data_IF_180861844434
#
_entry.id   IF_180861844434
#
_cell.length_a   1.000
_cell.length_b   1.000
_cell.length_c   1.000
_cell.angle_alpha   90.00
_cell.angle_beta   90.00
_cell.angle_gamma   90.00
#
_symmetry.space_group_name_H-M   'P 1'
#
loop_
_entity.id
_entity.type
_entity.pdbx_description
1 polymer ?
#
# COMPACT_ATOMS: atom_id res chain seq x y z
N UNK A 1 -22.95 -24.75 3.70
CA UNK A 1 -22.79 -23.54 3.44
C UNK A 1 -21.03 -23.18 3.40
N UNK A 2 -20.53 -22.48 2.45
CA UNK A 2 -19.11 -22.07 2.64
C UNK A 2 -19.20 -21.63 4.02
N UNK A 3 -18.25 -21.62 4.38
CA UNK A 3 -17.31 -20.81 5.67
C UNK A 3 -16.84 -19.29 4.93
N UNK A 4 -16.98 -18.27 5.22
CA UNK A 4 -16.13 -16.74 4.99
C UNK A 4 -15.74 -16.71 6.32
N UNK A 5 -14.41 -16.29 6.09
CA UNK A 5 -13.65 -15.08 7.21
C UNK A 5 -13.68 -13.72 6.51
N UNK A 6 -13.99 -12.83 7.66
CA UNK A 6 -13.97 -11.34 7.28
C UNK A 6 -11.99 -11.09 6.93
N UNK A 7 -11.88 -10.31 6.00
CA UNK A 7 -9.91 -10.05 6.02
C UNK A 7 -9.94 -8.68 6.28
N UNK A 8 -10.58 -7.88 6.54
CA UNK A 8 -10.98 -6.68 6.25
C UNK A 8 -11.60 -5.57 5.52
N UNK A 9 -11.29 -4.42 5.47
CA UNK A 9 -12.41 -3.67 4.74
C UNK A 9 -11.41 -2.43 4.12
N UNK A 10 -10.79 -1.94 3.05
CA UNK A 10 -10.17 -0.62 2.37
C UNK A 10 -11.53 0.36 1.96
N UNK A 11 -11.22 1.58 2.85
CA UNK A 11 -12.08 2.37 2.39
C UNK A 11 -11.65 3.30 1.26
N UNK A 12 -12.58 4.25 0.32
CA UNK A 12 -12.04 4.62 -0.98
C UNK A 12 -11.61 6.42 0.29
N UNK A 13 -10.50 6.98 -0.37
CA UNK A 13 -10.09 8.05 0.05
C UNK A 13 -9.88 8.69 -1.04
N UNK A 14 -10.64 10.14 -0.81
CA UNK A 14 -10.42 10.72 -2.33
C UNK A 14 -10.05 12.30 -1.97
N UNK A 15 -9.10 12.14 -0.59
CA UNK A 15 -8.48 13.14 -0.10
C UNK A 15 -9.34 14.42 0.38
N UNK A 16 -9.24 15.09 1.21
CA UNK A 16 -9.92 16.19 2.20
C UNK A 16 -11.36 17.18 0.93
N UNK A 17 -11.95 16.15 0.71
CA UNK A 17 -13.09 16.68 -0.43
C UNK A 17 -14.19 16.28 0.84
N UNK A 18 -15.38 17.55 0.45
CA UNK A 18 -17.28 17.36 1.34
C UNK A 18 -17.62 16.23 0.57
N UNK A 19 -16.87 15.53 -0.20
CA UNK A 19 -18.02 14.21 -0.57
C UNK A 19 -17.85 13.28 0.56
N UNK A 20 -19.02 12.25 1.22
CA UNK A 20 -18.59 10.79 1.78
C UNK A 20 -18.19 10.04 1.20
N UNK A 21 -17.16 9.18 2.18
CA UNK A 21 -16.77 8.19 1.72
C UNK A 21 -17.51 7.34 1.59
N UNK A 22 -18.33 6.71 0.59
CA UNK A 22 -19.08 6.06 -0.16
C UNK A 22 -19.06 4.70 -0.79
N UNK A 23 -17.44 4.10 -0.71
CA UNK A 23 -17.07 2.89 -1.38
C UNK A 23 -16.03 2.36 -0.32
N UNK A 24 -15.85 0.66 0.14
CA UNK A 24 -15.18 0.38 0.38
C UNK A 24 -14.93 -1.19 -0.51
N UNK A 25 -13.70 -1.30 -0.64
CA UNK A 25 -13.15 -2.71 -0.79
C UNK A 25 -13.50 -3.94 -0.08
N UNK A 26 -14.53 -4.74 -0.08
CA UNK A 26 -14.23 -5.79 1.05
C UNK A 26 -13.43 -7.24 1.07
N UNK A 27 -12.68 -7.66 1.72
CA UNK A 27 -11.97 -8.28 1.62
C UNK A 27 -12.61 -9.71 2.37
N UNK A 28 -13.19 -10.90 1.48
CA UNK A 28 -13.65 -12.20 2.18
C UNK A 28 -12.32 -13.86 1.92
N UNK A 29 -12.26 -14.26 3.01
CA UNK A 29 -11.71 -15.31 2.71
C UNK A 29 -12.92 -16.44 2.60
N UNK A 30 -12.65 -17.26 1.50
CA UNK A 30 -13.44 -18.75 1.83
C UNK A 30 -12.58 -19.79 2.17
N UNK A 31 -13.34 -20.16 3.72
CA UNK A 31 -12.58 -21.47 4.30
C UNK A 31 -11.21 -21.14 5.35
N UNK A 32 -10.93 -19.33 4.86
CA UNK A 32 -10.36 -19.05 6.27
C UNK A 32 -8.61 -19.55 6.25
N UNK A 33 -8.34 -19.43 4.87
CA UNK A 33 -7.14 -19.53 4.46
C UNK A 33 -6.05 -18.21 3.72
N UNK A 34 -5.35 -17.96 3.34
CA UNK A 34 -4.58 -16.51 3.30
C UNK A 34 -5.05 -16.03 1.71
N UNK A 35 -5.68 -16.63 1.04
CA UNK A 35 -6.59 -16.35 0.11
C UNK A 35 -7.78 -15.24 -0.30
N UNK A 36 -8.01 -14.32 -0.64
CA UNK A 36 -9.42 -13.47 -0.59
C UNK A 36 -9.44 -13.19 -1.89
N UNK A 37 -11.40 -13.46 -1.61
CA UNK A 37 -11.75 -12.45 -3.17
C UNK A 37 -11.51 -10.98 -2.33
N UNK A 38 -11.87 -10.05 -3.48
CA UNK A 38 -12.36 -8.87 -3.11
C UNK A 38 -13.56 -8.44 -4.13
N UNK A 39 -14.48 -7.85 -3.62
CA UNK A 39 -15.76 -7.06 -4.21
C UNK A 39 -16.01 -5.75 -3.68
N UNK A 40 -15.86 -4.18 -4.21
CA UNK A 40 -16.64 -3.24 -4.13
C UNK A 40 -17.79 -3.06 -3.34
N UNK A 41 -17.65 -2.08 -2.56
CA UNK A 41 -19.03 -2.00 -1.46
C UNK A 41 -19.49 -1.00 -1.28
N UNK A 42 -20.86 -0.92 -1.62
CA UNK A 42 -21.60 0.84 -1.99
C UNK A 42 -22.02 0.95 -0.31
N UNK A 43 -20.95 1.86 0.72
CA UNK A 43 -21.60 2.23 1.77
C UNK A 43 -22.75 2.80 1.86
N UNK A 44 -23.61 3.12 1.04
CA UNK A 44 -24.46 4.25 0.67
C UNK A 44 -25.88 3.39 0.56
N UNK A 45 -25.53 2.47 -0.19
CA UNK A 45 -26.98 1.41 -0.28
C UNK A 45 -26.73 -0.02 0.39
N UNK A 46 -25.44 0.00 1.32
CA UNK A 46 -25.26 -1.18 1.40
C UNK A 46 -25.63 -2.21 0.75
N UNK A 47 -24.53 -2.30 -0.46
CA UNK A 47 -24.49 -3.57 -1.71
C UNK A 47 -23.39 -3.37 -2.18
N UNK A 48 -23.41 -4.72 -2.66
CA UNK A 48 -21.92 -4.70 -3.39
C UNK A 48 -22.15 -4.05 -4.70
N UNK A 49 -21.10 -3.72 -5.56
CA UNK A 49 -21.17 -2.90 -6.61
C UNK A 49 -21.26 -3.68 -7.80
N UNK A 50 -22.30 -4.06 -8.79
CA UNK A 50 -22.42 -4.56 -9.87
C UNK A 50 -21.39 -4.49 -10.97
N UNK A 51 -20.06 -5.31 -11.41
CA UNK A 51 -19.12 -5.01 -12.56
C UNK A 51 -19.91 -4.66 -13.73
N UNK A 52 -20.94 -5.04 -14.04
CA UNK A 52 -21.49 -5.15 -15.09
C UNK A 52 -22.83 -4.11 -15.07
N UNK A 53 -22.72 -3.46 -14.16
CA UNK A 53 -24.00 -2.31 -13.47
C UNK A 53 -23.19 -0.83 -13.96
N UNK A 54 -23.77 -0.08 -13.92
CA UNK A 54 -23.72 1.71 -14.54
C UNK A 54 -22.37 2.36 -13.38
N UNK A 55 -22.17 1.54 -12.27
CA UNK A 55 -20.74 2.10 -11.32
C UNK A 55 -19.63 1.38 -11.64
N UNK A 56 -20.11 -0.01 -12.29
CA UNK A 56 -18.71 -0.64 -12.52
C UNK A 56 -18.05 -0.89 -11.92
N UNK A 57 -18.50 -1.59 -10.54
CA UNK A 57 -17.66 -2.16 -9.25
C UNK A 57 -16.49 -3.40 -9.55
N UNK A 58 -15.48 -2.75 -9.03
CA UNK A 58 -13.94 -3.55 -9.18
C UNK A 58 -14.58 -4.82 -7.98
N UNK A 59 -14.17 -6.29 -9.00
CA UNK A 59 -14.52 -7.51 -8.64
C UNK A 59 -13.22 -8.38 -8.68
N UNK A 60 -12.97 -9.45 -7.68
CA UNK A 60 -11.87 -10.31 -7.91
C UNK A 60 -12.40 -11.72 -6.81
N UNK A 61 -13.01 -12.55 -8.10
CA UNK A 61 -14.13 -13.73 -7.36
C UNK A 61 -13.16 -15.10 -7.00
N UNK A 62 -11.73 -14.88 -8.26
CA UNK A 62 -10.97 -16.19 -7.75
C UNK A 62 -10.28 -16.15 -6.76
N UNK A 63 -10.30 -16.48 -5.43
CA UNK A 63 -9.48 -17.17 -4.55
C UNK A 63 -7.94 -16.67 -4.69
N UNK A 64 -7.28 -15.80 -4.10
CA UNK A 64 -5.81 -15.93 -4.09
C UNK A 64 -5.19 -14.50 -2.82
N UNK A 65 -3.87 -14.96 -2.31
CA UNK A 65 -3.12 -14.00 -2.15
C UNK A 65 -3.60 -12.62 -2.08
N UNK A 66 -4.09 -11.82 -2.35
CA UNK A 66 -4.39 -10.53 -2.59
C UNK A 66 -3.86 -9.12 -2.06
N UNK A 67 -2.89 -8.09 -2.52
CA UNK A 67 -2.54 -6.97 -2.32
C UNK A 67 -3.12 -6.34 -3.19
N UNK A 68 -4.79 -5.45 -2.66
CA UNK A 68 -5.16 -3.72 -3.20
C UNK A 68 -5.07 -3.35 -2.73
N UNK A 69 -5.10 -1.86 -3.44
CA UNK A 69 -5.54 -0.30 -3.09
C UNK A 69 -6.50 0.47 -3.54
N UNK A 70 -6.59 1.13 -3.29
CA UNK A 70 -7.53 2.12 -3.93
C UNK A 70 -6.01 3.07 -4.39
N UNK A 71 -6.65 3.68 -5.96
CA UNK A 71 -5.26 4.51 -6.12
C UNK A 71 -6.13 5.65 -6.55
N UNK A 72 -7.38 5.45 -7.11
CA UNK A 72 -8.46 6.92 -6.87
C UNK A 72 -10.07 6.04 -7.28
N UNK A 73 -10.53 6.66 -7.35
CA UNK A 73 -12.29 6.33 -7.28
C UNK A 73 -12.12 5.56 -8.41
N UNK A 74 -11.39 5.25 -10.01
CA UNK A 74 -11.27 4.86 -11.08
C UNK A 74 -10.15 3.89 -11.09
N UNK A 75 -9.41 3.82 -10.61
CA UNK A 75 -8.28 3.26 -10.58
C UNK A 75 -7.48 2.63 -8.97
N UNK A 76 -7.54 0.90 -8.87
CA UNK A 76 -7.12 0.04 -8.04
C UNK A 76 -5.30 -0.26 -8.39
N UNK A 77 -4.93 -0.24 -7.39
CA UNK A 77 -3.31 -0.81 -7.47
C UNK A 77 -3.45 -2.20 -6.67
N UNK A 78 -3.39 -3.47 -7.92
CA UNK A 78 -3.80 -4.67 -7.34
C UNK A 78 -2.45 -5.44 -7.70
N UNK A 79 -2.27 -6.50 -7.05
CA UNK A 79 -1.33 -7.82 -7.23
C UNK A 79 -2.00 -8.83 -6.59
N UNK A 80 -2.17 -9.85 -7.36
CA UNK A 80 -2.44 -11.57 -7.18
C UNK A 80 -2.52 -12.73 -8.43
N UNK A 81 -2.83 -13.39 -8.21
CA UNK A 81 -2.38 -14.47 -9.21
C UNK A 81 -3.33 -14.49 -10.50
N UNK A 82 -3.27 -13.38 -11.27
CA UNK A 82 -3.72 -12.87 -12.53
C UNK A 82 -4.16 -13.92 -13.62
N UNK A 83 -3.33 -15.37 -13.52
CA UNK A 83 -3.60 -16.00 -14.85
C UNK A 83 -3.74 -17.19 -14.19
N UNK A 84 -3.84 -17.99 -13.04
CA UNK A 84 -3.98 -19.15 -12.14
C UNK A 84 -2.72 -19.85 -12.41
N UNK A 85 -1.73 -19.40 -12.78
CA UNK A 85 -0.42 -20.05 -12.82
C UNK A 85 0.71 -19.99 -11.64
N UNK A 86 0.65 -19.04 -11.39
CA UNK A 86 1.60 -18.47 -10.45
C UNK A 86 2.66 -17.69 -10.94
N UNK A 87 2.77 -17.12 -12.03
CA UNK A 87 3.63 -16.23 -12.84
C UNK A 87 4.02 -15.10 -12.24
N UNK A 88 2.65 -14.67 -11.75
CA UNK A 88 2.87 -13.04 -11.21
C UNK A 88 3.26 -13.73 -9.84
N UNK A 89 3.45 -14.26 -8.93
CA UNK A 89 3.27 -14.66 -8.08
C UNK A 89 4.90 -15.24 -7.10
N UNK A 90 5.26 -14.59 -6.08
CA UNK A 90 6.80 -15.01 -5.76
C UNK A 90 6.87 -16.40 -5.43
N UNK A 91 8.04 -17.02 -4.60
CA UNK A 91 8.19 -18.31 -4.48
C UNK A 91 7.43 -18.64 -2.92
N UNK A 92 7.13 -17.39 -2.58
CA UNK A 92 6.13 -17.58 -1.01
C UNK A 92 4.69 -17.71 -1.70
N UNK A 93 4.20 -17.66 -3.04
CA UNK A 93 2.72 -17.37 -3.42
C UNK A 93 2.03 -16.28 -3.08
N UNK A 94 2.91 -14.69 -2.91
CA UNK A 94 2.65 -13.72 -2.59
C UNK A 94 2.46 -12.87 -4.26
N UNK A 95 1.99 -11.85 -4.27
CA UNK A 95 2.21 -10.98 -5.69
C UNK A 95 3.78 -10.81 -6.14
N UNK A 96 4.21 -10.95 -7.07
CA UNK A 96 5.71 -10.42 -7.55
C UNK A 96 5.33 -9.44 -8.19
N UNK A 97 3.99 -9.41 -8.72
CA UNK A 97 3.74 -8.32 -9.69
C UNK A 97 2.58 -7.49 -9.17
N UNK A 98 2.65 -5.83 -9.44
CA UNK A 98 1.55 -5.09 -9.36
C UNK A 98 0.64 -4.49 -10.78
N UNK A 99 -0.43 -4.14 -10.69
CA UNK A 99 -1.11 -3.73 -11.91
C UNK A 99 -2.02 -2.49 -11.92
N UNK A 100 -1.95 -1.40 -12.14
CA UNK A 100 -2.87 -0.40 -12.37
C UNK A 100 -3.99 -1.12 -12.94
N UNK A 101 -4.92 -1.03 -12.35
CA UNK A 101 -6.98 -1.55 -12.76
C UNK A 101 -7.54 -0.63 -12.82
N UNK A 102 -7.77 -0.01 -14.14
CA UNK A 102 -8.63 0.70 -14.30
C UNK A 102 -10.67 0.29 -14.37
N UNK A 103 -11.13 1.34 -13.80
CA UNK A 103 -12.62 0.71 -13.41
C UNK A 103 -13.43 0.84 -15.22
N UNK A 104 -14.16 -0.12 -15.09
CA UNK A 104 -14.96 -0.80 -16.15
C UNK A 104 -14.19 -1.70 -17.04
N UNK A 105 -13.11 -1.64 -16.74
CA UNK A 105 -12.25 -2.67 -17.28
C UNK A 105 -11.90 -4.12 -16.73
N UNK A 106 -11.77 -5.19 -17.53
CA UNK A 106 -11.39 -6.54 -16.81
C UNK A 106 -10.37 -6.59 -16.21
N UNK A 107 -10.31 -7.27 -14.82
CA UNK A 107 -8.64 -7.38 -14.48
C UNK A 107 -7.25 -7.98 -15.54
N UNK A 108 -7.96 -8.28 -16.94
CA UNK A 108 -7.27 -9.01 -17.26
C UNK A 108 -6.77 -8.16 -18.32
N UNK A 109 -7.08 -6.56 -18.24
CA UNK A 109 -6.60 -5.61 -19.01
C UNK A 109 -5.34 -4.78 -18.12
N UNK A 110 -6.01 -4.79 -17.15
CA UNK A 110 -5.26 -4.11 -15.91
C UNK A 110 -3.42 -4.35 -16.38
N UNK A 111 -2.69 -2.85 -16.85
CA UNK A 111 -1.27 -2.78 -16.68
C UNK A 111 -0.01 -3.05 -15.88
N UNK A 112 0.90 -3.86 -16.02
CA UNK A 112 2.00 -3.66 -14.90
C UNK A 112 2.28 -2.66 -14.75
N UNK A 113 2.44 -2.25 -13.51
CA UNK A 113 3.62 -0.71 -12.79
C UNK A 113 4.31 -0.98 -12.02
N UNK A 114 4.65 -2.29 -11.40
CA UNK A 114 5.56 -2.60 -10.49
C UNK A 114 6.18 -4.24 -10.53
N UNK A 115 7.02 -4.69 -10.33
CA UNK A 115 7.54 -6.35 -10.30
C UNK A 115 8.53 -6.18 -8.87
N UNK A 116 8.44 -7.22 -8.13
CA UNK A 116 9.55 -7.48 -7.31
C UNK A 116 10.68 -8.79 -7.55
N UNK A 117 11.34 -9.31 -6.97
CA UNK A 117 11.80 -10.17 -7.36
C UNK A 117 11.31 -11.47 -7.13
N UNK A 118 11.74 -12.84 -7.93
CA UNK A 118 10.85 -13.97 -7.78
C UNK A 118 11.25 -14.51 -5.97
N UNK A 119 12.42 -14.21 -5.52
CA UNK A 119 12.96 -14.69 -4.44
C UNK A 119 12.05 -13.37 -3.16
N UNK A 120 11.55 -12.22 -2.95
CA UNK A 120 10.95 -11.33 -2.61
C UNK A 120 9.87 -12.21 -1.79
N UNK A 121 9.47 -11.82 -0.49
CA UNK A 121 7.77 -12.06 -0.33
C UNK A 121 6.96 -11.86 -0.95
N UNK A 122 7.39 -10.40 -1.13
CA UNK A 122 5.85 -10.05 -1.68
C UNK A 122 6.22 -8.40 -2.24
N UNK A 123 5.34 -8.00 -3.58
CA UNK A 123 5.32 -7.09 -4.06
C UNK A 123 4.01 -6.32 -3.44
N UNK A 124 4.03 -5.20 -3.13
CA UNK A 124 2.67 -4.10 -2.94
C UNK A 124 3.40 -3.20 -3.30
N UNK A 125 2.00 -2.15 -4.01
CA UNK A 125 1.85 -0.88 -4.43
C UNK A 125 0.37 -0.02 -3.82
N UNK A 126 0.87 0.94 -3.14
CA UNK A 126 -0.53 1.85 -2.90
C UNK A 126 -0.68 2.97 -2.44
N UNK A 127 -1.68 4.13 -2.39
CA UNK A 127 -1.23 5.09 -2.78
C UNK A 127 -2.41 5.78 -1.63
N UNK A 128 -2.19 6.73 -0.38
CA UNK A 128 -3.77 7.35 0.14
C UNK A 128 -3.48 8.42 0.51
N UNK A 129 -4.30 8.88 0.79
CA UNK A 129 -4.39 10.76 1.25
C UNK A 129 -3.97 11.16 2.74
N UNK A 130 -3.43 11.96 3.12
CA UNK A 130 -3.60 12.60 4.67
C UNK A 130 -3.25 14.03 4.33
N UNK A 131 -4.42 14.70 4.93
CA UNK A 131 -4.45 16.04 5.32
C UNK A 131 -4.04 17.08 3.79
N UNK A 132 -4.31 16.37 2.84
CA UNK A 132 -3.95 17.52 1.65
C UNK A 132 -2.41 16.76 1.25
N UNK A 133 -1.83 15.50 1.28
CA UNK A 133 -0.76 14.98 0.68
C UNK A 133 -1.29 14.09 0.52
N UNK A 134 -0.79 13.57 -0.82
CA UNK A 134 -0.94 12.20 -1.23
C UNK A 134 0.73 11.49 -1.55
N UNK A 135 0.73 10.60 -0.70
CA UNK A 135 1.64 9.35 -0.65
C UNK A 135 1.43 8.27 -1.52
N UNK A 136 2.56 8.14 -2.80
CA UNK A 136 2.17 6.75 -3.11
C UNK A 136 3.55 5.62 -3.15
N UNK A 137 3.42 4.98 -2.83
CA UNK A 137 4.38 3.74 -2.63
C UNK A 137 4.56 2.51 -3.02
N UNK A 138 5.52 2.26 -3.58
CA UNK A 138 6.45 0.58 -4.32
C UNK A 138 6.80 -0.03 -2.87
N UNK A 139 6.43 -1.05 -2.49
CA UNK A 139 7.09 -1.70 -1.46
C UNK A 139 7.49 -3.11 -1.68
N UNK A 140 9.04 -3.26 -1.83
CA UNK A 140 9.34 -4.99 -1.63
C UNK A 140 9.38 -5.52 0.04
N UNK A 141 8.97 -6.73 0.03
CA UNK A 141 8.97 -7.30 1.16
C UNK A 141 9.87 -8.05 0.97
N UNK A 142 11.54 -7.94 1.19
CA UNK A 142 12.72 -8.73 0.61
C UNK A 142 12.85 -10.21 1.27
N UNK A 143 12.62 -9.74 3.10
CA UNK A 143 12.42 -10.59 3.77
C UNK A 143 11.36 -10.68 4.80
N UNK A 144 10.99 -11.56 5.46
CA UNK A 144 10.44 -11.58 7.20
C UNK A 144 10.75 -10.24 7.31
N UNK A 145 11.94 -9.53 7.53
CA UNK A 145 12.75 -8.36 8.66
C UNK A 145 12.84 -7.21 7.81
N UNK A 146 13.22 -7.52 6.47
CA UNK A 146 14.02 -6.54 5.37
C UNK A 146 12.70 -6.17 4.56
N UNK A 147 12.67 -5.25 4.06
CA UNK A 147 12.08 -4.13 2.79
C UNK A 147 12.61 -3.23 2.19
N UNK A 148 12.10 -2.74 0.61
CA UNK A 148 12.50 -1.20 0.64
C UNK A 148 11.49 -0.83 -0.02
N UNK A 149 11.18 0.49 0.31
CA UNK A 149 10.43 1.05 0.23
C UNK A 149 10.49 2.33 -0.99
N UNK A 150 9.80 2.70 -1.75
CA UNK A 150 10.79 3.13 -3.40
C UNK A 150 8.86 4.38 -3.25
N UNK A 151 9.22 5.59 -3.07
CA UNK A 151 8.27 6.81 -2.74
C UNK A 151 8.38 7.87 -4.10
N UNK A 152 7.20 8.20 -4.00
CA UNK A 152 6.53 9.89 -4.78
C UNK A 152 5.70 10.42 -4.11
N UNK A 153 5.52 11.84 -4.39
CA UNK A 153 4.44 12.86 -3.87
C UNK A 153 3.94 12.92 -4.98
N UNK A 154 2.65 13.15 -4.86
CA UNK A 154 1.31 13.31 -5.76
C UNK A 154 0.22 14.43 -5.21
N UNK A 155 -0.17 14.89 -6.13
CA UNK A 155 -1.20 15.57 -5.57
C UNK A 155 -2.28 15.20 -5.90
N UNK A 156 -4.06 15.79 -5.27
CA UNK A 156 -4.90 14.97 -5.24
C UNK A 156 -5.84 15.12 -7.05
N UNK A 157 -5.70 16.18 -7.73
CA UNK A 157 -5.74 16.23 -9.08
C UNK A 157 -4.80 15.34 -9.82
N UNK A 158 -3.29 15.33 -9.52
CA UNK A 158 -2.93 14.06 -10.64
C UNK A 158 -3.28 12.68 -10.21
N UNK A 159 -3.32 12.20 -9.07
CA UNK A 159 -4.24 11.05 -8.69
C UNK A 159 -5.68 10.89 -9.37
N UNK A 160 -6.43 11.57 -9.31
CA UNK A 160 -7.76 11.62 -10.01
C UNK A 160 -7.41 11.67 -11.70
N UNK A 161 -6.37 12.17 -11.81
CA UNK A 161 -6.36 12.30 -13.58
C UNK A 161 -5.28 11.61 -14.29
N UNK A 162 -4.44 11.19 -13.88
CA UNK A 162 -3.80 10.49 -14.72
C UNK A 162 -3.55 8.80 -13.36
N UNK A 163 -3.41 7.92 -14.74
CA UNK A 163 -3.39 6.74 -13.81
C UNK A 163 -2.05 6.17 -13.68
N UNK A 164 -1.81 5.30 -13.08
CA UNK A 164 -0.45 4.90 -12.20
C UNK A 164 0.57 4.35 -13.64
N UNK A 165 -0.13 3.96 -14.47
CA UNK A 165 0.25 2.93 -15.82
C UNK A 165 0.94 4.38 -16.70
N UNK A 166 0.45 5.65 -16.38
CA UNK A 166 0.59 6.91 -17.08
C UNK A 166 1.70 7.94 -16.66
N UNK A 167 1.44 7.68 -15.19
CA UNK A 167 2.04 8.73 -14.37
C UNK A 167 3.76 8.74 -14.40
N UNK A 168 3.97 10.01 -14.56
CA UNK A 168 5.57 10.29 -15.33
C UNK A 168 6.44 10.83 -13.78
N UNK A 169 6.39 11.13 -12.52
CA UNK A 169 6.79 11.06 -12.01
C UNK A 169 7.21 9.97 -11.39
N UNK A 170 8.59 10.11 -11.08
CA UNK A 170 9.62 8.59 -10.98
C UNK A 170 9.00 8.72 -9.43
N UNK A 171 9.25 7.46 -8.76
CA UNK A 171 10.11 6.67 -7.93
C UNK A 171 11.55 6.94 -7.09
N UNK A 172 11.11 6.50 -5.81
CA UNK A 172 12.72 7.26 -5.52
C UNK A 172 12.91 6.35 -4.44
N UNK A 173 13.77 5.81 -4.23
CA UNK A 173 14.49 4.93 -3.00
C UNK A 173 14.06 5.84 -1.79
N UNK A 174 13.36 5.18 -0.73
CA UNK A 174 13.38 6.09 0.53
C UNK A 174 14.92 5.41 1.51
N UNK A 175 15.60 6.77 1.57
CA UNK A 175 16.88 6.27 2.46
C UNK A 175 16.83 6.25 3.91
N UNK A 176 16.30 4.83 4.36
CA UNK A 176 16.28 4.43 5.89
C UNK A 176 16.83 2.59 5.37
N UNK A 177 17.41 2.26 6.38
CA UNK A 177 17.63 1.24 6.51
C UNK A 177 17.17 -0.30 6.02
N UNK A 178 16.72 -1.15 4.98
CA UNK A 178 15.73 -2.19 4.87
C UNK A 178 15.38 -3.35 6.25
N UNK A 179 15.50 -2.45 7.15
CA UNK A 179 15.35 -3.28 8.52
C UNK A 179 13.99 -2.22 8.63
N UNK A 180 14.14 -1.39 8.76
CA UNK A 180 13.26 -0.11 9.39
C UNK A 180 11.55 0.01 9.03
N UNK A 181 11.17 0.50 9.40
CA UNK A 181 9.59 0.12 9.26
C UNK A 181 9.31 1.73 8.65
N UNK A 182 8.42 2.12 7.67
CA UNK A 182 7.96 3.44 7.09
C UNK A 182 6.55 3.36 7.47
N UNK A 183 5.76 4.18 8.27
CA UNK A 183 4.91 4.90 8.28
C UNK A 183 4.80 6.72 7.76
N UNK A 184 3.45 7.38 8.10
CA UNK A 184 3.47 8.69 7.82
C UNK A 184 2.62 9.81 8.40
N UNK A 185 2.63 10.53 8.90
CA UNK A 185 1.27 11.64 9.65
C UNK A 185 2.20 13.14 8.52
N UNK A 186 0.35 13.01 7.80
CA UNK A 186 0.39 14.27 6.85
C UNK A 186 2.06 14.16 5.91
N UNK A 187 2.78 14.96 5.86
CA UNK A 187 4.11 14.69 5.19
C UNK A 187 5.01 14.49 5.84
N UNK A 188 4.84 13.99 7.56
CA UNK A 188 5.76 13.32 7.99
C UNK A 188 6.08 12.06 7.87
N UNK A 189 7.65 11.66 7.98
CA UNK A 189 7.89 10.66 7.83
C UNK A 189 8.11 9.89 8.95
N UNK A 190 7.64 9.05 9.43
CA UNK A 190 7.47 7.62 11.22
C UNK A 190 8.26 6.71 10.85
N UNK A 191 9.78 6.94 11.25
CA UNK A 191 10.77 5.59 10.67
C UNK A 191 10.97 5.00 11.87
N UNK A 192 10.32 3.52 12.19
CA UNK A 192 10.56 2.73 13.23
C UNK A 192 11.78 2.05 12.69
N UNK A 193 12.90 1.89 13.88
CA UNK A 193 13.76 1.51 13.74
C UNK A 193 13.87 0.18 14.23
N UNK A 194 14.93 -1.03 13.70
CA UNK A 194 14.63 -2.17 14.25
C UNK A 194 16.21 -2.24 14.49
N UNK A 195 17.84 -1.67 14.30
CA UNK A 195 18.84 -1.60 13.76
C UNK A 195 19.38 -0.36 14.62
N UNK A 196 20.15 0.31 15.70
CA UNK A 196 20.68 1.44 15.61
C UNK A 196 21.39 2.18 14.73
N UNK A 197 20.62 3.34 14.25
CA UNK A 197 20.48 4.33 13.29
C UNK A 197 21.83 5.59 13.23
N UNK A 198 22.96 5.85 12.89
CA UNK A 198 23.76 6.73 12.84
C UNK A 198 23.84 7.56 11.36
N UNK A 199 23.28 8.44 11.07
CA UNK A 199 22.53 9.62 10.30
C UNK A 199 22.98 10.93 10.55
N UNK A 200 23.30 12.01 9.34
CA UNK A 200 23.66 13.02 9.70
C UNK A 200 23.88 14.40 11.19
N UNK A 201 24.45 13.12 11.68
CA UNK A 201 25.53 13.67 12.94
C UNK A 201 24.80 12.73 13.83
N UNK A 202 23.36 12.37 14.11
CA UNK A 202 22.60 12.00 15.16
C UNK A 202 22.98 10.69 15.13
N UNK A 203 22.25 10.26 16.12
CA UNK A 203 22.37 7.81 16.74
C UNK A 203 21.40 8.17 17.18
N UNK A 204 20.23 6.87 17.04
CA UNK A 204 19.40 6.59 17.01
C UNK A 204 19.04 5.19 17.37
N UNK A 205 18.42 4.77 18.50
CA UNK A 205 18.95 3.36 19.42
C UNK A 205 17.53 2.64 18.46
N UNK A 206 17.97 1.24 18.40
CA UNK A 206 16.77 0.01 18.09
C UNK A 206 15.74 0.07 18.48
N UNK A 207 14.72 0.40 18.19
CA UNK A 207 13.49 0.48 18.46
C UNK A 207 12.77 1.35 18.94
N UNK A 208 13.59 2.57 18.20
CA UNK A 208 13.07 3.96 18.17
C UNK A 208 12.48 4.68 17.31
N UNK A 209 11.37 5.14 17.31
CA UNK A 209 10.23 5.68 16.46
C UNK A 209 10.73 7.25 15.87
N UNK A 210 11.46 7.62 15.08
CA UNK A 210 12.09 9.02 14.66
C UNK A 210 11.24 9.45 13.47
N UNK A 211 10.46 10.81 13.81
CA UNK A 211 9.75 11.79 12.89
C UNK A 211 11.00 12.40 12.04
N UNK A 212 10.26 13.06 10.91
CA UNK A 212 11.20 14.11 10.31
C UNK A 212 10.10 14.15 8.88
N UNK A 213 10.22 15.44 8.18
CA UNK A 213 9.41 16.05 6.96
C UNK A 213 9.75 14.96 6.05
N UNK A 214 8.89 14.34 5.77
CA UNK A 214 9.20 13.37 4.23
C UNK A 214 9.88 14.01 3.14
N UNK A 215 9.70 14.76 2.90
CA UNK A 215 10.78 15.76 1.71
C UNK A 215 12.20 15.98 1.90
N UNK A 216 12.66 16.28 3.27
CA UNK A 216 14.13 16.07 3.96
C UNK A 216 14.53 14.60 4.31
N UNK A 217 14.00 13.49 4.81
CA UNK A 217 13.75 12.41 4.42
C UNK A 217 14.22 11.65 3.00
N UNK A 218 13.48 11.97 1.65
CA UNK A 218 13.89 11.50 0.36
C UNK A 218 15.24 12.61 0.12
N UNK A 219 15.47 13.47 0.56
CA UNK A 219 17.09 13.78 0.15
C UNK A 219 17.72 13.21 1.59
N UNK A 220 17.73 12.86 2.17
CA UNK A 220 18.37 11.94 3.23
C UNK A 220 19.15 13.21 4.02
N UNK A 221 17.84 14.22 4.74
CA UNK A 221 18.25 15.03 5.12
C UNK A 221 17.90 14.60 6.75
N UNK A 222 18.69 14.21 7.51
CA UNK A 222 18.56 14.21 8.60
C UNK A 222 18.23 15.10 9.68
N UNK A 223 18.65 16.38 9.26
CA UNK A 223 18.90 18.03 10.42
C UNK A 223 17.46 17.75 11.35
N UNK A 224 16.30 17.87 10.87
CA UNK A 224 15.35 17.91 11.65
C UNK A 224 14.53 16.73 12.52
N UNK A 225 15.34 15.30 12.09
CA UNK A 225 14.76 14.64 12.47
C UNK A 225 15.04 14.58 14.05
N UNK A 226 13.98 14.03 14.46
CA UNK A 226 13.38 14.26 16.03
C UNK A 226 13.19 12.49 16.74
N UNK A 227 13.45 11.79 18.00
CA UNK A 227 13.00 11.01 18.21
C UNK A 227 11.70 10.85 19.08
N UNK A 228 10.97 10.61 18.18
CA UNK A 228 9.26 10.48 19.17
C UNK A 228 9.23 9.34 19.75
N UNK A 229 9.56 8.23 19.81
CA UNK A 229 9.82 7.66 20.57
C UNK A 229 11.12 6.42 21.08
N UNK A 230 12.16 6.86 22.44
CA UNK A 230 12.99 5.83 22.69
C UNK A 230 12.83 4.98 23.64
N UNK A 231 12.65 3.40 23.36
CA UNK A 231 12.68 2.39 24.22
C UNK A 231 13.45 2.47 25.20
N UNK A 232 12.98 2.18 26.63
CA UNK A 232 13.89 1.70 27.46
C UNK A 232 13.80 0.21 27.69
N UNK A 233 14.30 -0.22 29.14
CA UNK A 233 15.04 -1.83 29.14
C UNK A 233 12.89 -2.54 29.01
N UNK A 234 12.67 -1.70 29.58
CA UNK A 234 11.17 -2.19 30.08
C UNK A 234 10.32 -1.63 29.34
N UNK A 235 10.29 -1.07 27.96
CA UNK A 235 9.62 -0.30 26.97
C UNK A 235 9.74 -0.42 25.72
N UNK A 236 8.63 -0.94 24.98
CA UNK A 236 8.62 -1.14 23.62
C UNK A 236 7.62 -0.28 23.00
N UNK A 237 8.00 0.20 21.44
CA UNK A 237 7.01 1.31 20.91
C UNK A 237 5.95 0.06 20.62
N UNK A 238 5.76 -0.94 20.72
CA UNK A 238 4.72 -2.25 20.29
C UNK A 238 5.05 -3.56 20.76
N UNK A 239 3.79 -3.89 20.90
CA UNK A 239 4.28 -5.55 21.36
C UNK A 239 4.10 -6.44 20.67
#
# INVERSE_FOLDING_TARGET
AKTWVWHGSILLDEGPTNTKCDRALIKLSPGGSDADICREFCLSTETFVDPNGNEQGFEITTPAKTRISYRSRNECLVGTDFHHDKSTLTDSGYPRVVKSWKRGTPLSEAVTVFEAQQTDIAANMYSYHDRGYVHEFQLRSITFYTSQYLYRALSVEGVAGVTADMEEVPFREVPIPEDAELGTFANTALVTLRSDLNVGGKSFKAGSMVALPMPELMENDWANAVAMFTPTLSRSLSS
#
